data_IF_732826710669
#
_entry.id   IF_732826710669
#
_cell.length_a   1.000
_cell.length_b   1.000
_cell.length_c   1.000
_cell.angle_alpha   90.00
_cell.angle_beta   90.00
_cell.angle_gamma   90.00
#
_symmetry.space_group_name_H-M   'P 1'
#
loop_
_entity.id
_entity.type
_entity.pdbx_description
1 polymer ?
#
# COMPACT_ATOMS: atom_id res chain seq x y z
N UNK A 1 -8.65 7.24 -11.98
CA UNK A 1 -6.68 8.84 -11.78
C UNK A 1 -6.59 8.56 -10.68
N UNK A 2 -5.38 8.16 -9.39
CA UNK A 2 -5.63 8.38 -8.62
C UNK A 2 -4.07 9.51 -8.04
N UNK A 3 -3.76 9.67 -6.90
CA UNK A 3 -3.12 10.63 -6.49
C UNK A 3 -2.43 9.86 -5.03
N UNK A 4 -0.72 9.53 -4.93
CA UNK A 4 -0.05 9.30 -4.44
C UNK A 4 0.89 10.37 -3.57
N UNK A 5 0.70 10.42 -2.46
CA UNK A 5 1.10 11.27 -1.15
C UNK A 5 2.15 10.59 -0.48
N UNK A 6 3.31 10.84 0.28
CA UNK A 6 3.91 10.21 1.08
C UNK A 6 4.44 11.32 2.69
N UNK A 7 4.07 10.60 3.92
CA UNK A 7 3.83 10.90 4.76
C UNK A 7 5.20 10.69 5.90
N UNK A 8 5.91 11.52 6.04
CA UNK A 8 7.33 10.96 7.13
C UNK A 8 6.50 10.53 8.45
N UNK A 9 5.34 11.26 8.65
CA UNK A 9 4.96 11.19 10.21
C UNK A 9 3.63 10.73 9.95
N UNK A 10 2.87 9.57 10.44
CA UNK A 10 1.62 9.53 10.25
C UNK A 10 0.70 10.29 10.93
N UNK A 11 -0.53 10.61 10.29
CA UNK A 11 -1.68 11.71 10.82
C UNK A 11 -0.72 13.13 11.06
N UNK A 12 -0.07 13.45 10.99
CA UNK A 12 0.06 15.18 11.63
C UNK A 12 -0.59 15.88 10.20
N UNK A 13 -0.26 15.67 9.26
CA UNK A 13 -0.47 16.26 7.99
C UNK A 13 -0.24 17.41 7.35
N UNK A 14 1.27 17.26 8.32
CA UNK A 14 2.03 19.17 7.91
C UNK A 14 2.77 19.19 6.94
N UNK A 15 3.37 17.64 7.01
CA UNK A 15 3.98 17.49 5.66
C UNK A 15 3.72 16.64 4.76
N UNK A 16 4.01 16.76 3.10
CA UNK A 16 3.69 15.65 2.46
C UNK A 16 4.38 15.70 1.45
N UNK A 17 4.81 14.68 0.13
CA UNK A 17 5.51 15.24 -0.71
C UNK A 17 4.76 15.28 -1.96
N UNK A 18 4.87 15.95 -3.23
CA UNK A 18 3.92 16.68 -3.96
C UNK A 18 3.02 15.32 -4.54
N UNK A 19 1.66 15.51 -5.16
CA UNK A 19 1.27 14.34 -5.62
C UNK A 19 1.93 13.62 -6.42
N UNK A 20 1.99 12.46 -6.63
CA UNK A 20 2.45 11.53 -7.83
C UNK A 20 1.41 11.08 -8.51
N UNK A 21 0.66 11.47 -9.46
CA UNK A 21 -0.25 10.41 -10.73
C UNK A 21 -0.04 9.38 -10.72
N UNK A 22 -1.01 8.34 -10.47
CA UNK A 22 -0.79 6.94 -10.79
C UNK A 22 -2.51 6.31 -11.77
N UNK A 23 -2.37 5.86 -12.63
CA UNK A 23 -3.13 5.33 -13.82
C UNK A 23 -4.43 4.10 -13.12
N UNK A 24 -3.59 3.27 -12.78
CA UNK A 24 -4.31 2.26 -11.99
C UNK A 24 -4.10 1.51 -10.94
N UNK A 25 -4.92 0.16 -10.49
CA UNK A 25 -4.59 -0.23 -9.14
C UNK A 25 -2.90 -1.21 -9.39
N UNK A 26 -2.85 -1.06 -10.13
CA UNK A 26 -1.25 -1.64 -10.23
C UNK A 26 -0.50 -0.78 -10.01
N UNK A 27 -0.94 0.17 -10.63
CA UNK A 27 0.41 1.56 -10.43
C UNK A 27 0.50 1.56 -8.73
N UNK A 28 -0.80 1.88 -8.21
CA UNK A 28 -1.34 2.23 -6.96
C UNK A 28 0.06 1.08 -5.63
N UNK A 29 -0.44 -0.14 -5.66
CA UNK A 29 -0.06 -1.17 -5.62
C UNK A 29 1.46 -0.98 -5.35
N UNK A 30 1.95 -0.93 -6.69
CA UNK A 30 3.78 -0.75 -6.81
C UNK A 30 3.81 0.13 -6.30
N UNK A 31 3.85 1.59 -5.93
CA UNK A 31 3.84 2.60 -5.48
C UNK A 31 4.05 2.32 -3.80
N UNK A 32 2.96 1.97 -3.65
CA UNK A 32 2.51 1.96 -1.47
C UNK A 32 3.73 0.96 -1.46
N UNK A 33 4.13 -0.29 -2.13
CA UNK A 33 5.18 -1.12 -1.57
C UNK A 33 6.72 -0.63 -1.71
N UNK A 34 6.85 0.62 -2.59
CA UNK A 34 7.95 1.20 -2.81
C UNK A 34 7.97 1.91 -1.85
N UNK A 35 7.44 2.58 -1.55
CA UNK A 35 7.44 4.14 -0.67
C UNK A 35 7.14 4.06 0.87
N UNK A 36 6.50 2.85 1.01
CA UNK A 36 6.25 2.65 2.10
C UNK A 36 7.93 1.86 2.92
N UNK A 37 8.74 1.82 2.11
CA UNK A 37 10.33 1.29 2.80
C UNK A 37 10.71 2.75 3.19
N UNK A 38 10.58 4.09 2.89
CA UNK A 38 11.07 4.99 2.90
C UNK A 38 10.28 5.77 3.84
N UNK A 39 9.05 5.55 3.83
CA UNK A 39 7.76 6.74 4.50
C UNK A 39 7.35 5.96 5.66
N UNK A 40 6.82 6.55 6.46
CA UNK A 40 5.76 5.86 7.31
C UNK A 40 4.10 5.48 6.95
N UNK A 41 3.94 6.61 6.18
CA UNK A 41 2.69 6.72 5.94
C UNK A 41 2.86 6.86 3.79
N UNK A 42 1.96 6.07 3.61
CA UNK A 42 1.55 6.29 2.02
C UNK A 42 0.19 6.62 1.65
N UNK A 43 -0.24 7.58 1.42
CA UNK A 43 -1.56 7.51 1.21
C UNK A 43 -1.95 8.08 -0.26
N UNK A 44 -2.77 7.14 -0.65
CA UNK A 44 -3.71 7.08 -2.53
C UNK A 44 -4.99 7.90 -2.44
N UNK A 45 -5.35 8.89 -3.40
CA UNK A 45 -6.80 9.51 -3.13
C UNK A 45 -7.24 9.13 -4.79
N UNK A 46 -8.40 8.89 -4.63
CA UNK A 46 -8.82 9.06 -6.02
C UNK A 46 -9.24 10.25 -6.62
N UNK A 47 -10.16 10.83 -7.76
CA UNK A 47 -10.28 11.92 -8.22
C UNK A 47 -10.92 13.39 -7.53
N UNK A 48 -12.05 12.74 -6.24
CA UNK A 48 -12.72 13.56 -5.09
C UNK A 48 -11.64 13.44 -4.30
N UNK A 49 -10.74 13.16 -3.95
CA UNK A 49 -9.86 13.13 -2.96
C UNK A 49 -9.97 12.33 -1.68
N UNK A 50 -11.28 11.39 -1.69
CA UNK A 50 -11.26 10.68 -1.05
C UNK A 50 -9.89 9.16 -0.79
N UNK A 51 -9.67 8.74 0.31
CA UNK A 51 -8.71 7.96 0.74
C UNK A 51 -9.18 6.88 -0.10
N UNK A 52 -8.58 6.09 -0.66
CA UNK A 52 -8.55 4.92 -1.48
C UNK A 52 -7.67 3.75 -0.77
N UNK A 53 -6.43 4.30 -0.54
CA UNK A 53 -5.51 3.14 -0.22
C UNK A 53 -4.38 3.76 1.01
N UNK A 54 -4.55 3.48 1.81
CA UNK A 54 -3.45 3.79 3.08
C UNK A 54 -2.67 2.78 3.66
N UNK A 55 -1.13 2.90 3.50
CA UNK A 55 -0.29 1.98 4.12
C UNK A 55 0.48 3.08 5.54
N UNK A 56 0.41 2.43 6.39
CA UNK A 56 1.14 3.28 7.86
C UNK A 56 2.49 2.02 8.30
N UNK A 57 3.91 2.33 8.46
CA UNK A 57 4.74 1.50 8.84
C UNK A 57 4.46 0.06 8.26
N UNK A 58 4.37 0.26 7.22
CA UNK A 58 4.90 -1.17 5.72
C UNK A 58 3.84 -1.86 6.01
N UNK A 59 2.23 -1.45 6.43
CA UNK A 59 0.82 -2.11 6.61
C UNK A 59 0.12 -1.70 5.84
N UNK A 60 -0.55 -2.34 5.07
CA UNK A 60 -1.92 -1.70 4.59
C UNK A 60 -3.06 -1.62 5.97
N UNK A 61 -3.44 -0.06 6.45
CA UNK A 61 -4.87 0.30 7.16
C UNK A 61 -5.84 0.21 6.35
N UNK A 62 -6.07 0.87 5.50
CA UNK A 62 -6.93 0.98 4.12
C UNK A 62 -6.94 0.65 2.74
N UNK A 63 -7.81 -0.19 1.46
CA UNK A 63 -9.08 -0.79 2.43
C UNK A 63 -8.48 -2.26 3.23
N UNK A 64 -9.44 -2.43 3.38
CA UNK A 64 -9.74 -3.90 4.60
C UNK A 64 -8.93 -5.05 3.78
N UNK A 65 -9.60 -5.00 2.15
CA UNK A 65 -9.17 -6.09 1.39
C UNK A 65 -7.99 -6.36 0.88
N UNK A 66 -7.34 -4.79 1.32
CA UNK A 66 -5.77 -5.28 0.96
C UNK A 66 -5.00 -5.69 2.01
N UNK A 67 -5.51 -5.71 3.31
CA UNK A 67 -4.82 -6.14 4.58
C UNK A 67 -4.19 -7.30 4.28
N UNK A 68 -5.13 -8.22 3.67
CA UNK A 68 -3.98 -9.74 3.30
C UNK A 68 -2.95 -9.69 2.66
N UNK A 69 -2.10 -8.56 2.04
CA UNK A 69 -1.10 -8.31 1.58
C UNK A 69 -0.09 -8.04 2.16
N UNK A 70 -0.42 -7.34 3.59
CA UNK A 70 0.39 -7.58 4.99
C UNK A 70 1.20 -8.59 5.50
N UNK A 71 2.73 -8.83 4.97
CA UNK A 71 3.15 -9.54 5.82
C UNK A 71 3.21 -9.94 7.01
N UNK A 72 2.84 -10.76 7.63
CA UNK A 72 2.73 -11.21 9.38
C UNK A 72 4.81 -11.62 9.52
N UNK A 73 5.06 -10.61 10.06
CA UNK A 73 6.47 -10.87 10.46
C UNK A 73 6.54 -12.12 11.74
N UNK A 74 6.83 -13.02 11.28
CA UNK A 74 7.04 -14.66 11.37
C UNK A 74 8.68 -13.98 12.57
N UNK A 75 8.59 -13.71 14.21
CA UNK A 75 9.86 -13.51 14.47
C UNK A 75 10.47 -15.11 14.67
N UNK A 76 11.16 -15.85 13.98
CA UNK A 76 11.73 -17.25 14.02
C UNK A 76 12.90 -16.86 14.84
N UNK A 77 13.27 -18.19 15.84
CA UNK A 77 14.17 -17.41 17.12
C UNK A 77 15.56 -17.64 16.72
N UNK A 78 15.77 -18.30 15.54
CA UNK A 78 17.18 -17.53 14.58
C UNK A 78 17.71 -16.54 13.74
N UNK A 79 16.46 -15.58 13.98
CA UNK A 79 17.16 -14.14 13.69
C UNK A 79 17.40 -13.78 11.93
N UNK A 80 16.29 -14.64 11.27
CA UNK A 80 16.78 -14.53 10.02
C UNK A 80 15.20 -14.38 9.36
N UNK A 81 15.24 -13.15 9.23
CA UNK A 81 13.65 -12.14 8.65
C UNK A 81 13.79 -13.10 6.94
N UNK A 82 12.41 -13.56 7.03
CA UNK A 82 11.81 -14.33 5.79
C UNK A 82 11.10 -13.44 5.28
N UNK A 83 11.11 -12.92 4.66
CA UNK A 83 9.99 -11.64 3.80
C UNK A 83 9.21 -12.66 3.08
N UNK A 84 7.84 -13.25 3.33
CA UNK A 84 7.04 -13.72 2.57
C UNK A 84 6.07 -12.64 2.13
N UNK A 85 5.93 -12.30 0.87
CA UNK A 85 5.08 -12.43 0.09
C UNK A 85 4.12 -12.97 -0.57
N UNK A 86 2.55 -12.98 0.25
CA UNK A 86 1.33 -13.88 -0.30
C UNK A 86 1.21 -12.84 -1.88
N UNK A 87 2.10 -13.05 -2.92
CA UNK A 87 1.90 -12.30 -4.29
C UNK A 87 0.80 -13.50 -5.18
N UNK A 88 0.43 -14.13 -4.66
CA UNK A 88 -0.78 -15.49 -5.32
C UNK A 88 -2.08 -14.87 -5.21
N UNK A 89 -2.10 -13.95 -4.98
CA UNK A 89 -3.99 -13.44 -5.30
C UNK A 89 -3.89 -11.87 -6.01
N UNK A 90 -3.39 -11.27 -6.25
CA UNK A 90 -3.32 -9.76 -7.32
C UNK A 90 -3.96 -10.71 -8.87
N UNK A 91 -3.16 -11.84 -8.92
CA UNK A 91 -3.39 -11.95 -10.83
C UNK A 91 -4.67 -13.20 -11.03
N UNK A 92 -5.66 -12.96 -9.78
CA UNK A 92 -6.69 -13.98 -10.59
C UNK A 92 -7.69 -12.82 -12.03
N UNK A 93 -7.80 -13.21 -12.87
CA UNK A 93 -8.64 -12.45 -13.69
C UNK A 93 -9.98 -12.42 -12.91
N UNK A 94 -10.83 -11.92 -12.70
CA UNK A 94 -11.82 -11.58 -12.71
C UNK A 94 -13.15 -12.53 -13.65
N UNK A 95 -13.64 -13.06 -13.19
CA UNK A 95 -14.31 -14.46 -13.91
C UNK A 95 -15.56 -13.68 -14.91
N UNK A 96 -15.45 -14.12 -16.23
CA UNK A 96 -16.14 -13.97 -17.16
C UNK A 96 -17.54 -14.36 -16.50
N UNK A 97 -18.86 -13.33 -16.63
CA UNK A 97 -19.49 -12.96 -16.86
C UNK A 97 -19.85 -14.45 -17.83
N UNK A 98 -20.99 -15.28 -17.13
CA UNK A 98 -22.17 -16.16 -18.39
C UNK A 98 -23.29 -16.24 -17.56
#
# INVERSE_FOLDING_TARGET
>A
MFKGYCFPVPGDGEWHTPAVMLNDAEEVFRYTQLQSKLFREVRVVDGDDFIVVQMIDQQYTFPEEWKKFNRVREDNENGNKIQSINLAEFQKPQGSCS
#
